data_IF_664742231720
#
_entry.id   IF_664742231720
#
_cell.length_a   1.000
_cell.length_b   1.000
_cell.length_c   1.000
_cell.angle_alpha   90.00
_cell.angle_beta   90.00
_cell.angle_gamma   90.00
#
_symmetry.space_group_name_H-M   'P 1'
#
loop_
_entity.id
_entity.type
_entity.pdbx_description
1 polymer ?
#
# COMPACT_ATOMS: atom_id res chain seq x y z
N UNK A 1 -30.35 54.98 -25.94
CA UNK A 1 -30.49 53.38 -25.47
C UNK A 1 -28.64 52.92 -25.18
N UNK A 2 -28.45 52.69 -23.62
CA UNK A 2 -28.64 51.69 -23.35
C UNK A 2 -28.99 51.61 -21.89
N UNK A 3 -30.61 50.59 -21.44
CA UNK A 3 -30.42 51.19 -19.87
C UNK A 3 -31.34 49.53 -19.48
N UNK A 4 -30.71 48.99 -18.55
CA UNK A 4 -31.84 48.05 -17.50
C UNK A 4 -30.44 46.49 -17.15
N UNK A 5 -29.71 46.92 -16.23
CA UNK A 5 -30.01 46.73 -14.46
C UNK A 5 -30.23 45.35 -14.41
N UNK A 6 -29.67 44.58 -13.54
CA UNK A 6 -29.79 44.04 -12.26
C UNK A 6 -28.90 43.19 -11.43
N UNK A 7 -28.81 43.31 -10.25
CA UNK A 7 -27.81 42.29 -9.53
C UNK A 7 -28.45 41.22 -9.21
N UNK A 8 -27.37 40.24 -8.82
CA UNK A 8 -27.76 39.20 -7.83
C UNK A 8 -26.18 38.55 -7.57
N UNK A 9 -25.49 39.55 -6.87
CA UNK A 9 -25.23 38.89 -5.30
C UNK A 9 -25.09 37.62 -5.21
N UNK A 10 -23.61 36.82 -4.96
CA UNK A 10 -23.99 36.16 -4.06
C UNK A 10 -22.32 35.15 -4.43
N UNK A 11 -20.92 35.32 -4.76
CA UNK A 11 -19.92 34.72 -4.82
C UNK A 11 -18.62 35.45 -3.76
N UNK A 12 -18.54 35.51 -3.12
CA UNK A 12 -18.04 35.17 -1.92
C UNK A 12 -16.96 34.66 -1.61
N UNK A 13 -15.88 34.48 -2.83
CA UNK A 13 -14.82 33.94 -3.09
C UNK A 13 -14.19 34.20 -1.82
N UNK A 14 -13.90 33.34 -0.82
CA UNK A 14 -13.06 32.99 0.41
C UNK A 14 -12.18 32.57 -0.44
N UNK A 15 -11.46 33.46 -0.87
CA UNK A 15 -10.08 32.55 -1.20
C UNK A 15 -9.00 32.86 0.00
N UNK A 16 -8.85 31.67 0.80
CA UNK A 16 -8.37 30.95 2.01
C UNK A 16 -6.93 32.01 1.62
N UNK A 17 -6.77 32.06 3.00
CA UNK A 17 -5.17 32.29 3.38
C UNK A 17 -3.89 31.41 3.77
N UNK A 18 -3.97 30.82 2.77
CA UNK A 18 -3.44 29.66 2.45
C UNK A 18 -1.79 29.33 2.35
N UNK A 19 -1.29 30.42 2.58
CA UNK A 19 0.45 31.00 2.31
C UNK A 19 0.97 32.26 3.75
N UNK A 20 0.26 31.95 4.81
CA UNK A 20 0.73 32.43 5.71
C UNK A 20 1.47 30.80 6.59
N UNK A 21 2.37 30.08 5.83
CA UNK A 21 3.10 29.19 6.87
C UNK A 21 4.11 30.11 6.55
N UNK A 22 4.28 30.29 8.15
CA UNK A 22 5.50 31.14 8.71
C UNK A 22 6.87 31.16 8.20
N UNK A 23 7.43 31.59 7.03
CA UNK A 23 9.01 31.53 7.33
C UNK A 23 9.81 31.78 8.76
N UNK A 24 9.32 30.61 9.60
CA UNK A 24 9.83 30.83 10.67
C UNK A 24 11.62 30.73 10.98
N UNK A 25 12.53 31.58 11.69
CA UNK A 25 13.90 31.43 11.76
C UNK A 25 13.54 29.92 12.51
N UNK A 26 15.18 29.46 11.93
CA UNK A 26 14.97 27.89 12.96
C UNK A 26 15.04 27.89 14.42
N UNK A 27 15.99 28.78 14.85
CA UNK A 27 15.37 29.18 16.42
C UNK A 27 13.64 29.16 17.14
N UNK A 28 12.92 30.12 16.34
CA UNK A 28 11.65 29.78 16.28
C UNK A 28 10.80 28.89 16.23
N UNK A 29 11.08 28.19 15.62
CA UNK A 29 10.58 26.47 14.92
C UNK A 29 10.94 25.53 15.95
N UNK A 30 12.16 25.64 16.63
CA UNK A 30 12.95 25.07 17.99
C UNK A 30 12.07 25.55 19.07
N UNK A 31 12.28 26.64 19.49
CA UNK A 31 11.00 27.00 20.51
C UNK A 31 9.47 26.61 20.86
N UNK A 32 9.05 26.78 19.53
CA UNK A 32 7.74 26.56 19.23
C UNK A 32 8.04 25.00 19.55
N UNK A 33 8.94 23.93 19.05
CA UNK A 33 8.84 22.83 18.60
C UNK A 33 8.63 21.94 20.86
N UNK A 34 10.03 22.87 21.14
CA UNK A 34 10.33 22.25 23.14
C UNK A 34 8.56 22.74 23.50
N UNK A 35 8.04 24.27 23.49
CA UNK A 35 6.94 24.46 24.02
C UNK A 35 5.83 23.17 23.95
N UNK A 36 5.54 22.86 22.86
CA UNK A 36 4.80 22.31 22.43
C UNK A 36 4.63 21.00 22.95
N UNK A 37 6.34 20.48 23.17
CA UNK A 37 6.63 18.99 23.78
C UNK A 37 6.20 18.82 25.04
N UNK A 38 6.74 20.44 25.93
CA UNK A 38 6.24 20.44 27.18
C UNK A 38 4.93 20.55 27.59
N UNK A 39 3.88 21.23 26.82
CA UNK A 39 2.40 20.83 26.91
C UNK A 39 1.74 19.41 26.70
N UNK A 40 2.64 18.48 25.56
CA UNK A 40 2.00 17.40 25.72
C UNK A 40 2.62 16.18 26.15
N UNK A 41 3.91 16.58 26.99
CA UNK A 41 4.73 15.46 27.64
C UNK A 41 3.80 14.36 28.42
N UNK A 42 2.85 15.53 29.46
CA UNK A 42 1.99 14.96 30.52
C UNK A 42 1.12 13.91 30.00
N UNK A 43 0.84 14.26 28.56
CA UNK A 43 -0.61 13.76 28.33
C UNK A 43 -0.17 11.98 26.89
N UNK A 44 1.20 12.19 26.72
CA UNK A 44 1.72 10.67 25.97
C UNK A 44 2.57 10.42 26.48
N UNK A 45 2.64 9.15 26.70
CA UNK A 45 3.46 8.30 27.09
C UNK A 45 4.23 7.60 26.07
N UNK A 46 5.45 8.11 25.71
CA UNK A 46 6.34 7.00 24.91
C UNK A 46 7.71 6.54 25.49
N UNK A 47 8.09 5.38 25.53
CA UNK A 47 8.89 4.82 25.91
C UNK A 47 9.98 3.83 24.90
N UNK A 48 11.17 3.82 24.77
CA UNK A 48 11.92 2.96 23.68
C UNK A 48 11.87 1.65 24.34
N UNK A 49 12.31 0.80 22.88
CA UNK A 49 12.24 -0.68 23.80
C UNK A 49 13.61 -0.90 24.27
N UNK A 50 15.04 -0.20 24.07
CA UNK A 50 16.11 -0.57 24.96
C UNK A 50 16.07 0.46 26.44
N UNK A 51 15.20 1.00 26.68
CA UNK A 51 15.05 1.32 28.21
C UNK A 51 14.41 0.40 28.58
N UNK A 52 13.63 -0.08 28.44
CA UNK A 52 12.49 -1.36 29.67
C UNK A 52 13.22 -2.92 28.99
N UNK A 53 13.68 -3.14 27.89
CA UNK A 53 13.93 -4.70 28.23
C UNK A 53 15.67 -4.92 27.56
N UNK A 54 16.65 -4.87 28.06
CA UNK A 54 18.29 -5.81 27.86
C UNK A 54 18.84 -6.51 27.19
N UNK A 55 17.46 -7.42 27.62
CA UNK A 55 17.52 -9.20 26.75
C UNK A 55 16.79 -8.88 25.44
N UNK A 56 16.44 -8.49 25.13
CA UNK A 56 15.73 -8.36 23.68
C UNK A 56 16.30 -8.18 22.37
N UNK A 57 16.76 -8.82 21.66
CA UNK A 57 17.87 -8.57 20.47
C UNK A 57 17.88 -7.36 19.35
N UNK A 58 18.63 -6.81 18.77
CA UNK A 58 17.99 -5.68 18.22
C UNK A 58 17.44 -6.46 16.88
N UNK A 59 16.30 -5.67 16.29
CA UNK A 59 15.36 -5.25 15.22
C UNK A 59 16.36 -5.51 13.73
N UNK A 60 16.53 -6.49 13.31
CA UNK A 60 17.49 -6.47 12.34
C UNK A 60 16.83 -6.63 10.80
N UNK A 61 16.12 -5.27 9.99
CA UNK A 61 15.27 -5.76 8.89
C UNK A 61 16.15 -5.66 7.73
N UNK A 62 15.46 -6.34 6.14
CA UNK A 62 16.40 -6.80 5.54
C UNK A 62 15.06 -6.55 4.44
N UNK A 63 15.31 -5.72 3.26
CA UNK A 63 14.90 -5.31 2.47
C UNK A 63 14.76 -6.49 0.95
N UNK A 64 14.37 -7.07 0.87
CA UNK A 64 14.52 -8.50 0.03
C UNK A 64 14.22 -7.81 -1.18
N UNK A 65 14.84 -7.65 -2.57
CA UNK A 65 13.90 -7.34 -3.86
C UNK A 65 13.60 -8.38 -4.82
N UNK A 66 12.19 -8.93 -5.24
CA UNK A 66 12.21 -10.26 -5.56
C UNK A 66 11.97 -9.57 -7.25
N UNK A 67 11.90 -10.41 -8.17
CA UNK A 67 11.95 -10.69 -9.61
C UNK A 67 10.05 -10.53 -9.69
N UNK A 68 9.75 -10.41 -10.66
CA UNK A 68 8.33 -10.63 -11.31
C UNK A 68 8.15 -11.82 -12.22
N UNK A 69 7.42 -13.12 -12.15
CA UNK A 69 7.41 -14.21 -12.90
C UNK A 69 6.83 -13.38 -13.96
N UNK A 70 6.98 -14.90 -14.84
CA UNK A 70 6.57 -14.24 -16.57
C UNK A 70 5.36 -13.85 -16.75
N UNK A 71 4.47 -14.70 -16.04
CA UNK A 71 3.06 -14.07 -16.21
C UNK A 71 2.64 -12.73 -15.43
N UNK A 72 3.03 -12.54 -14.34
CA UNK A 72 3.04 -11.20 -13.68
C UNK A 72 3.88 -10.02 -14.65
N UNK A 73 4.75 -10.24 -15.58
CA UNK A 73 5.32 -9.72 -16.65
C UNK A 73 4.45 -9.21 -17.26
N UNK A 74 3.58 -10.29 -18.22
CA UNK A 74 2.95 -10.03 -19.02
C UNK A 74 1.56 -9.26 -18.85
N UNK A 75 1.17 -9.17 -17.94
CA UNK A 75 0.02 -8.83 -17.05
C UNK A 75 -0.04 -7.37 -16.78
N UNK A 76 1.56 -7.31 -15.90
CA UNK A 76 2.04 -5.66 -15.27
C UNK A 76 1.97 -4.94 -16.84
N UNK A 77 2.44 -5.58 -17.95
CA UNK A 77 2.70 -4.76 -19.13
C UNK A 77 1.78 -4.23 -19.48
N UNK A 78 0.56 -5.26 -19.58
CA UNK A 78 -0.47 -4.64 -20.02
C UNK A 78 -1.56 -3.98 -19.37
N UNK A 79 -1.55 -3.71 -18.07
CA UNK A 79 -2.13 -2.99 -17.19
C UNK A 79 -1.51 -1.47 -17.40
N UNK A 80 -0.37 -1.38 -17.43
CA UNK A 80 0.69 -0.45 -17.17
C UNK A 80 0.53 0.50 -18.76
N UNK A 81 0.20 -0.37 -20.32
CA UNK A 81 0.21 0.16 -21.45
C UNK A 81 -1.37 0.34 -21.61
N UNK A 82 -2.49 -0.01 -21.49
CA UNK A 82 -3.88 0.31 -21.70
C UNK A 82 -4.63 0.49 -20.71
N UNK A 83 -4.10 0.83 -19.47
CA UNK A 83 -4.73 1.32 -18.58
C UNK A 83 -6.52 0.72 -18.18
N UNK A 84 -6.74 -0.45 -18.88
CA UNK A 84 -7.72 -1.33 -18.71
C UNK A 84 -7.33 -3.03 -19.38
N UNK A 85 -7.85 -4.18 -18.16
CA UNK A 85 -7.37 -5.57 -18.58
C UNK A 85 -9.01 -5.90 -18.83
N UNK A 86 -9.58 -6.05 -19.44
CA UNK A 86 -11.08 -6.37 -19.99
C UNK A 86 -11.76 -5.75 -20.64
N UNK A 87 -12.22 -6.20 -21.67
CA UNK A 87 -13.33 -5.59 -22.28
C UNK A 87 -14.39 -6.60 -21.61
N UNK A 88 -15.37 -6.28 -20.79
CA UNK A 88 -16.48 -6.74 -20.34
C UNK A 88 -17.39 -6.49 -21.39
N UNK A 89 -18.88 -8.11 -21.64
CA UNK A 89 -19.61 -7.45 -22.79
C UNK A 89 -20.94 -6.51 -22.72
N UNK A 90 -20.61 -5.56 -21.89
CA UNK A 90 -21.50 -4.60 -21.54
C UNK A 90 -21.17 -3.46 -21.85
N UNK A 91 -20.31 -3.49 -22.23
CA UNK A 91 -19.82 -1.69 -22.69
C UNK A 91 -19.26 -0.53 -21.74
N UNK A 92 -19.43 -1.23 -20.52
CA UNK A 92 -18.68 0.01 -18.88
C UNK A 92 -17.38 -0.15 -19.35
N UNK A 93 -16.96 0.36 -20.13
CA UNK A 93 -15.15 1.18 -19.65
C UNK A 93 -15.60 1.55 -18.31
N UNK A 94 -15.34 0.69 -16.73
CA UNK A 94 -14.61 0.58 -15.84
C UNK A 94 -13.32 1.30 -16.17
N UNK A 95 -13.34 2.71 -16.03
CA UNK A 95 -12.29 3.30 -15.81
C UNK A 95 -11.15 3.39 -14.89
N UNK A 96 -10.29 2.46 -14.98
CA UNK A 96 -9.47 1.80 -13.53
C UNK A 96 -8.95 2.92 -12.48
N UNK A 97 -9.81 3.90 -11.76
CA UNK A 97 -9.49 4.94 -11.04
C UNK A 97 -8.65 4.52 -10.34
N UNK A 98 -7.69 3.64 -10.43
CA UNK A 98 -7.32 3.45 -9.61
C UNK A 98 -5.71 2.25 -10.16
N UNK A 99 -5.34 2.34 -11.27
CA UNK A 99 -4.31 1.40 -12.16
C UNK A 99 -2.97 1.02 -11.06
N UNK A 100 -2.76 1.92 -10.09
CA UNK A 100 -1.58 2.09 -9.06
C UNK A 100 -2.04 0.52 -8.12
N UNK A 101 -3.60 0.42 -8.09
CA UNK A 101 -4.25 -0.56 -7.28
C UNK A 101 -4.52 -1.78 -7.65
N UNK A 102 -4.25 -1.86 -9.09
CA UNK A 102 -4.23 -2.76 -10.29
C UNK A 102 -2.85 -3.58 -10.26
N UNK A 103 -1.49 -2.44 -10.13
CA UNK A 103 -0.21 -3.33 -10.36
C UNK A 103 0.31 -3.50 -9.05
N UNK A 104 -0.12 -2.73 -7.75
CA UNK A 104 0.25 -3.37 -6.78
C UNK A 104 -0.57 -5.08 -6.39
N UNK A 105 -1.70 -5.42 -6.72
CA UNK A 105 -2.14 -6.37 -6.80
C UNK A 105 -1.33 -7.32 -7.71
N UNK A 106 -1.06 -7.28 -9.10
CA UNK A 106 -0.48 -8.12 -9.62
C UNK A 106 0.76 -8.40 -8.88
N UNK A 107 1.75 -7.10 -8.29
CA UNK A 107 2.95 -7.73 -7.70
C UNK A 107 2.90 -8.17 -6.43
N UNK A 108 1.57 -8.60 -5.90
CA UNK A 108 1.44 -9.31 -5.05
C UNK A 108 0.94 -11.33 -5.72
N UNK A 109 0.15 -11.16 -6.18
CA UNK A 109 -0.13 -12.36 -6.70
C UNK A 109 -1.12 -11.86 -8.02
N UNK A 110 -1.26 -12.82 -8.97
CA UNK A 110 -1.78 -12.04 -10.44
C UNK A 110 -3.23 -12.86 -10.39
N UNK A 111 -3.57 -13.66 -9.39
CA UNK A 111 -4.91 -14.51 -8.86
C UNK A 111 -5.50 -13.55 -8.20
N UNK A 112 -4.79 -12.22 -7.58
CA UNK A 112 -5.93 -11.50 -6.34
C UNK A 112 -6.89 -10.28 -7.73
N UNK A 113 -6.13 -10.47 -9.21
CA UNK A 113 -6.68 -9.84 -10.20
C UNK A 113 -8.41 -10.49 -10.47
N UNK A 114 -8.48 -11.90 -10.49
CA UNK A 114 -9.20 -12.80 -11.75
C UNK A 114 -10.25 -12.97 -10.06
N UNK A 115 -10.93 -12.15 -10.26
CA UNK A 115 -12.49 -12.74 -9.42
C UNK A 115 -13.03 -13.98 -9.89
N UNK A 116 -12.59 -14.37 -10.87
CA UNK A 116 -13.07 -15.72 -11.13
C UNK A 116 -12.81 -16.77 -10.26
N UNK A 117 -13.73 -17.28 -8.60
CA UNK A 117 -12.87 -18.42 -8.29
C UNK A 117 -13.28 -19.78 -9.19
N UNK A 118 -13.99 -19.54 -10.22
CA UNK A 118 -14.21 -20.98 -10.99
C UNK A 118 -12.42 -21.73 -11.44
N UNK A 119 -11.57 -20.82 -11.91
CA UNK A 119 -10.25 -21.67 -12.55
C UNK A 119 -9.16 -22.03 -11.70
N UNK A 120 -8.99 -21.65 -10.05
CA UNK A 120 -8.57 -21.86 -9.05
C UNK A 120 -8.28 -23.09 -8.73
N UNK A 121 -9.49 -24.09 -8.87
CA UNK A 121 -9.87 -25.17 -8.67
C UNK A 121 -8.57 -26.24 -8.89
N UNK A 122 -7.96 -25.64 -10.36
CA UNK A 122 -7.02 -26.90 -11.00
C UNK A 122 -5.56 -26.91 -10.77
N UNK A 123 -5.25 -25.49 -10.09
CA UNK A 123 -3.18 -25.26 -10.51
C UNK A 123 -2.81 -24.92 -8.95
N UNK A 124 -3.37 -25.62 -8.30
CA UNK A 124 -2.71 -26.14 -6.68
C UNK A 124 -1.25 -26.44 -6.56
N UNK A 125 -0.82 -27.26 -7.72
CA UNK A 125 0.84 -27.36 -7.69
C UNK A 125 1.37 -25.98 -8.45
N UNK A 126 0.95 -25.29 -9.31
CA UNK A 126 1.37 -24.21 -9.87
C UNK A 126 1.38 -22.72 -9.07
N UNK A 127 0.84 -23.06 -8.16
CA UNK A 127 0.29 -21.48 -7.61
C UNK A 127 1.37 -20.71 -7.22
N UNK A 128 2.39 -21.47 -6.69
CA UNK A 128 3.75 -20.67 -6.17
C UNK A 128 4.49 -20.28 -7.60
N UNK A 129 4.31 -20.91 -8.56
CA UNK A 129 5.28 -20.35 -9.91
C UNK A 129 4.88 -19.23 -10.32
N UNK A 130 3.07 -18.99 -10.45
CA UNK A 130 2.67 -17.57 -10.72
C UNK A 130 3.22 -16.59 -10.20
N UNK A 131 3.76 -16.45 -9.13
CA UNK A 131 4.08 -14.94 -8.38
C UNK A 131 5.61 -15.24 -7.60
N UNK A 132 6.47 -14.39 -8.25
CA UNK A 132 8.03 -14.58 -7.79
C UNK A 132 8.18 -14.40 -6.15
N UNK A 133 6.92 -13.69 -5.78
CA UNK A 133 7.04 -13.47 -4.02
C UNK A 133 6.79 -15.08 -3.19
N UNK A 134 5.96 -15.53 -3.86
CA UNK A 134 5.38 -17.35 -3.55
C UNK A 134 6.22 -17.73 -3.85
N UNK A 135 7.40 -17.79 -4.94
CA UNK A 135 8.50 -18.66 -5.56
C UNK A 135 10.12 -18.72 -4.42
N UNK A 136 10.13 -17.24 -4.08
CA UNK A 136 10.84 -17.08 -2.94
C UNK A 136 10.51 -17.72 -1.49
N UNK A 137 9.08 -17.51 -0.96
CA UNK A 137 8.56 -18.20 0.35
C UNK A 137 8.60 -19.34 0.38
N UNK A 138 8.42 -20.12 -0.70
CA UNK A 138 8.43 -21.78 -1.04
C UNK A 138 10.01 -21.92 -0.46
N UNK A 139 11.09 -21.47 -1.10
CA UNK A 139 12.41 -21.75 -0.74
C UNK A 139 12.45 -20.96 0.85
N UNK A 140 12.24 -20.05 1.50
CA UNK A 140 12.82 -19.51 2.72
C UNK A 140 11.95 -20.12 3.92
N UNK A 141 10.40 -20.55 3.34
CA UNK A 141 9.77 -21.38 5.04
C UNK A 141 10.18 -22.30 5.22
N UNK A 142 10.55 -23.15 4.58
CA UNK A 142 10.92 -24.64 4.77
C UNK A 142 12.27 -24.88 5.96
N UNK A 143 13.11 -23.75 5.24
CA UNK A 143 14.73 -23.60 5.82
C UNK A 143 14.11 -22.71 7.76
N UNK A 144 13.30 -21.84 7.88
CA UNK A 144 12.58 -21.44 9.00
C UNK A 144 12.27 -22.17 9.88
N UNK A 145 11.50 -23.22 9.14
CA UNK A 145 10.73 -24.28 9.95
C UNK A 145 11.16 -25.19 10.75
N UNK A 146 12.29 -25.89 9.83
CA UNK A 146 13.57 -26.92 10.13
C UNK A 146 14.19 -26.65 11.28
N UNK A 147 14.67 -25.23 11.41
CA UNK A 147 15.18 -24.36 12.26
C UNK A 147 14.53 -24.04 13.14
N UNK A 148 13.15 -24.24 13.69
CA UNK A 148 12.20 -23.88 14.60
C UNK A 148 12.01 -22.59 14.90
N UNK A 149 12.39 -21.51 13.63
CA UNK A 149 12.06 -20.20 13.64
C UNK A 149 10.51 -20.08 13.56
N UNK A 150 9.43 -18.89 14.44
CA UNK A 150 7.99 -19.36 14.16
C UNK A 150 8.38 -17.88 13.46
N UNK A 151 7.72 -17.58 12.05
CA UNK A 151 7.08 -16.92 10.85
C UNK A 151 5.82 -16.27 10.92
N UNK A 152 6.02 -14.49 10.78
CA UNK A 152 5.03 -14.05 11.27
C UNK A 152 4.31 -12.93 9.92
N UNK A 153 3.55 -13.33 9.17
CA UNK A 153 3.52 -12.88 7.60
C UNK A 153 2.18 -11.76 7.95
N UNK A 154 2.22 -10.71 7.24
CA UNK A 154 1.61 -9.51 6.87
C UNK A 154 1.12 -9.48 5.52
N UNK A 155 -0.10 -8.51 5.27
CA UNK A 155 -0.26 -8.75 3.76
C UNK A 155 -1.07 -7.21 4.26
N UNK A 156 -1.51 -6.05 3.25
CA UNK A 156 -2.36 -5.07 2.71
C UNK A 156 -3.45 -5.44 2.42
N UNK A 157 -4.01 -6.99 1.19
CA UNK A 157 -4.94 -6.88 0.94
C UNK A 157 -5.33 -8.91 1.35
N UNK A 158 -6.84 -8.83 1.83
CA UNK A 158 -7.35 -9.79 2.37
C UNK A 158 -7.25 -11.08 1.54
N UNK A 159 -7.40 -10.74 0.55
CA UNK A 159 -7.85 -11.89 -0.57
C UNK A 159 -6.28 -12.58 -0.76
N UNK A 160 -5.67 -11.74 -0.74
CA UNK A 160 -4.11 -12.39 -0.52
C UNK A 160 -3.97 -13.67 0.30
N UNK A 161 -4.56 -13.43 1.46
CA UNK A 161 -4.59 -14.06 2.73
C UNK A 161 -5.38 -15.61 2.67
N UNK A 162 -6.34 -15.47 2.00
CA UNK A 162 -6.94 -16.82 0.99
C UNK A 162 -6.40 -17.47 0.25
N UNK A 163 -5.61 -16.85 -0.79
CA UNK A 163 -4.32 -17.07 -1.63
C UNK A 163 -3.21 -17.79 -0.66
N UNK A 164 -3.27 -17.37 0.51
CA UNK A 164 -2.22 -17.77 1.51
C UNK A 164 -2.40 -19.14 2.04
N UNK A 165 -3.42 -19.03 2.12
CA UNK A 165 -4.44 -20.64 3.44
C UNK A 165 -4.38 -21.63 2.09
N UNK A 166 -4.61 -21.17 1.07
CA UNK A 166 -4.93 -22.14 -0.02
C UNK A 166 -2.78 -22.76 -0.49
N UNK A 167 -2.54 -21.99 -0.12
CA UNK A 167 -0.92 -22.47 -0.49
C UNK A 167 -0.12 -23.31 0.51
N UNK A 168 -0.87 -22.97 1.94
CA UNK A 168 -0.01 -23.72 3.37
C UNK A 168 -0.86 -25.29 3.16
#
# INVERSE_FOLDING_TARGET
>A
KPLSKMHNSGNTKVSVDEKKVLDLTEEEQLLLINRLHQVLRPFLLRRVKKEVEKELPDKIEIVIKVDLSAWQKIAYKHIKDHGVLGVEEKGKKLALQNTVMQLRKICNHPYQFFQYHREMQFLGANLYRTSGKFELLDRMLPKLIITHHKVLIFSQFTHLMNIMEDYF
#
